data_IF_842819352972
#
_entry.id   IF_842819352972
#
_cell.length_a   1.000
_cell.length_b   1.000
_cell.length_c   1.000
_cell.angle_alpha   90.00
_cell.angle_beta   90.00
_cell.angle_gamma   90.00
#
_symmetry.space_group_name_H-M   'P 1'
#
loop_
_entity.id
_entity.type
_entity.pdbx_description
1 polymer ?
#
# COMPACT_ATOMS: atom_id res chain seq x y z
N UNK A 1 -11.19 6.25 -7.47
CA UNK A 1 -10.10 6.03 -6.52
C UNK A 1 -9.45 7.41 -5.85
N UNK A 2 -10.28 8.59 -6.42
CA UNK A 2 -10.34 9.66 -5.48
C UNK A 2 -10.54 10.10 -3.90
N UNK A 3 -12.08 9.59 -3.86
CA UNK A 3 -12.48 9.00 -2.82
C UNK A 3 -11.80 8.48 -1.44
N UNK A 4 -11.13 7.13 -1.94
CA UNK A 4 -10.38 6.84 -1.23
C UNK A 4 -9.37 7.38 -0.75
N UNK A 5 -8.68 7.95 -1.50
CA UNK A 5 -7.28 8.63 -1.36
C UNK A 5 -8.11 10.10 -0.19
N UNK A 6 -8.53 10.42 -0.50
CA UNK A 6 -9.34 11.64 0.66
C UNK A 6 -9.62 11.12 1.77
N UNK A 7 -10.20 9.64 2.30
CA UNK A 7 -10.45 9.23 3.07
C UNK A 7 -9.14 8.87 4.17
N UNK A 8 -8.21 8.64 3.36
CA UNK A 8 -7.11 7.71 4.19
C UNK A 8 -6.11 9.49 4.49
N UNK A 9 -6.25 10.48 3.71
CA UNK A 9 -5.53 11.79 4.09
C UNK A 9 -6.27 12.29 5.12
N UNK A 10 -7.97 12.04 5.16
CA UNK A 10 -8.50 12.94 6.00
C UNK A 10 -8.29 12.28 7.77
N UNK A 11 -7.71 10.84 7.57
CA UNK A 11 -7.27 10.22 8.93
C UNK A 11 -5.83 11.08 9.64
N UNK A 12 -5.40 11.86 8.79
CA UNK A 12 -3.66 11.96 9.05
C UNK A 12 -3.43 13.61 9.68
N UNK A 13 -2.62 13.78 9.92
CA UNK A 13 -2.54 15.68 10.64
C UNK A 13 -2.25 15.89 9.51
N UNK A 14 -1.86 17.19 9.53
CA UNK A 14 -1.42 18.17 8.71
C UNK A 14 0.25 18.31 8.27
N UNK A 15 0.72 16.63 8.68
CA UNK A 15 2.48 16.89 7.91
C UNK A 15 1.93 15.68 6.92
N UNK A 16 0.94 15.61 5.99
CA UNK A 16 0.52 14.73 4.83
C UNK A 16 1.08 13.14 5.06
N UNK A 17 1.29 12.49 3.97
CA UNK A 17 1.47 10.63 3.93
C UNK A 17 2.75 11.28 2.73
N UNK A 18 3.28 10.16 2.65
CA UNK A 18 4.00 10.09 1.52
C UNK A 18 3.86 8.97 0.72
N UNK A 19 3.77 9.53 -0.68
CA UNK A 19 2.99 8.59 -1.98
C UNK A 19 3.00 7.30 -2.30
N UNK A 20 4.20 6.78 -1.70
CA UNK A 20 4.21 5.62 -1.18
C UNK A 20 3.20 4.52 -0.86
N UNK A 21 3.25 5.22 1.00
CA UNK A 21 2.59 5.03 1.85
C UNK A 21 0.93 4.98 1.15
N UNK A 22 0.29 6.34 0.46
CA UNK A 22 -0.83 6.60 0.60
C UNK A 22 -1.28 5.79 -0.83
N UNK A 23 -0.72 5.42 -1.40
CA UNK A 23 -0.53 4.24 -2.78
C UNK A 23 -0.65 2.83 -1.79
N UNK A 24 -0.23 2.38 -1.26
CA UNK A 24 0.05 1.29 -0.31
C UNK A 24 -1.57 0.80 0.43
N UNK A 25 -1.74 2.07 1.14
CA UNK A 25 -2.96 1.80 1.74
C UNK A 25 -4.66 2.21 0.91
N UNK A 26 -4.38 2.59 -0.49
CA UNK A 26 -5.08 2.39 -1.18
C UNK A 26 -5.21 1.38 -2.25
N UNK A 27 -4.37 0.19 -1.77
CA UNK A 27 -4.30 -0.81 -2.67
C UNK A 27 -3.64 -1.32 -3.62
N UNK A 28 -2.64 -0.29 -4.24
CA UNK A 28 -2.02 -0.09 -5.37
C UNK A 28 -0.63 0.45 -5.22
N UNK A 29 0.13 0.97 -6.38
CA UNK A 29 1.43 1.37 -6.12
C UNK A 29 1.41 2.68 -6.75
N UNK A 30 2.67 3.82 -6.37
CA UNK A 30 2.45 5.48 -7.10
C UNK A 30 3.01 4.88 -8.47
N UNK A 31 3.18 4.34 -8.94
CA UNK A 31 3.53 3.87 -10.70
C UNK A 31 2.46 3.62 -11.61
N UNK A 32 1.34 3.04 -11.00
CA UNK A 32 -0.13 2.76 -11.87
C UNK A 32 -0.39 4.36 -12.05
N UNK A 33 -1.15 4.11 -13.25
CA UNK A 33 -1.62 5.43 -14.31
C UNK A 33 -3.48 5.47 -13.43
N UNK A 34 -3.95 4.68 -12.62
CA UNK A 34 -5.30 4.86 -11.61
C UNK A 34 -4.58 5.70 -10.62
N UNK A 35 -3.79 5.54 -9.89
CA UNK A 35 -3.28 6.27 -8.88
C UNK A 35 -2.75 7.94 -9.50
N UNK A 36 -1.84 7.98 -9.99
CA UNK A 36 -1.40 8.79 -10.48
C UNK A 36 -3.00 10.12 -11.08
N UNK A 37 -3.49 9.58 -12.10
CA UNK A 37 -4.16 10.15 -12.52
C UNK A 37 -5.37 10.74 -11.82
N UNK A 38 -5.40 9.77 -10.57
CA UNK A 38 -6.53 10.08 -9.22
C UNK A 38 -5.91 11.24 -8.38
N UNK A 39 -4.82 11.17 -8.44
CA UNK A 39 -4.16 12.12 -7.44
C UNK A 39 -3.81 13.20 -8.03
N UNK A 40 -3.71 13.40 -9.50
CA UNK A 40 -3.49 14.54 -10.30
C UNK A 40 -4.61 16.06 -10.41
N UNK A 41 -5.90 14.51 -10.62
CA UNK A 41 -7.72 15.22 -9.99
C UNK A 41 -7.42 15.99 -8.87
N UNK A 42 -6.98 15.32 -7.95
CA UNK A 42 -7.74 15.98 -6.64
C UNK A 42 -6.45 17.26 -6.24
N UNK A 43 -5.61 17.67 -7.32
CA UNK A 43 -4.64 18.60 -7.17
C UNK A 43 -5.05 19.60 -7.53
N UNK A 44 -5.65 19.16 -9.05
CA UNK A 44 -6.48 20.34 -10.23
C UNK A 44 -7.92 20.71 -9.28
N UNK A 45 -8.54 19.73 -8.80
CA UNK A 45 -9.71 20.54 -7.76
C UNK A 45 -8.99 20.92 -6.48
N UNK A 46 -7.98 21.43 -6.17
CA UNK A 46 -7.13 21.72 -4.93
C UNK A 46 -7.78 20.92 -3.51
N UNK A 47 -7.97 19.95 -3.44
CA UNK A 47 -8.50 19.05 -2.49
C UNK A 47 -7.12 18.31 -1.69
N UNK A 48 -6.43 18.32 -1.94
CA UNK A 48 -4.83 17.78 -1.75
C UNK A 48 -3.72 18.95 -2.47
N UNK A 49 -2.69 18.60 -1.71
CA UNK A 49 -1.89 19.71 -2.03
C UNK A 49 -0.24 18.79 -1.64
N UNK A 50 1.15 18.85 -2.84
CA UNK A 50 1.98 18.40 -2.59
C UNK A 50 2.78 19.50 -1.64
N UNK A 51 3.23 18.54 -0.39
CA UNK A 51 3.83 19.02 0.23
C UNK A 51 5.49 18.87 0.34
N UNK A 52 6.22 19.09 1.71
CA UNK A 52 7.95 19.43 1.28
C UNK A 52 8.12 17.80 1.58
N UNK A 53 9.40 17.18 0.55
CA UNK A 53 9.48 15.74 0.49
C UNK A 53 8.42 14.74 -0.35
N UNK A 54 7.74 15.48 -1.08
CA UNK A 54 6.60 14.94 -2.15
C UNK A 54 5.71 13.94 -1.03
N UNK A 55 5.36 14.48 -0.14
CA UNK A 55 4.34 14.01 1.13
C UNK A 55 2.91 14.79 0.40
N UNK A 56 1.88 13.92 0.37
CA UNK A 56 0.48 14.23 -0.40
C UNK A 56 -0.05 14.92 1.11
N UNK A 57 -0.49 16.19 1.10
CA UNK A 57 -1.49 16.84 2.43
C UNK A 57 -3.22 16.90 1.25
N UNK A 58 -3.65 17.13 2.86
CA UNK A 58 -5.32 17.00 2.39
C UNK A 58 -5.20 18.90 2.78
N UNK A 59 -6.29 19.63 1.71
CA UNK A 59 -6.64 20.81 1.98
C UNK A 59 -7.45 21.30 2.81
N UNK A 60 -8.01 22.22 3.86
CA UNK A 60 -9.20 22.60 4.14
C UNK A 60 -10.30 22.17 3.29
N UNK A 61 -9.86 22.34 2.31
CA UNK A 61 -11.93 21.56 0.99
C UNK A 61 -11.58 20.49 1.27
N UNK A 62 -10.48 19.97 0.67
CA UNK A 62 -10.20 18.49 0.54
C UNK A 62 -10.94 17.73 1.96
N UNK A 63 -10.62 18.54 2.87
CA UNK A 63 -10.98 17.73 4.42
C UNK A 63 -12.64 17.87 4.44
N UNK A 64 -13.39 19.36 4.30
CA UNK A 64 -14.71 19.39 3.73
C UNK A 64 -15.20 18.72 3.22
N UNK A 65 -14.39 18.00 2.20
CA UNK A 65 -15.12 17.04 1.09
C UNK A 65 -15.57 15.76 2.00
N UNK A 66 -14.97 15.17 3.00
CA UNK A 66 -14.94 14.34 3.37
C UNK A 66 -15.50 14.14 4.93
N UNK A 67 -15.88 15.54 5.48
CA UNK A 67 -16.46 15.73 6.60
C UNK A 67 -17.74 14.45 7.00
N UNK A 68 -17.26 14.15 8.27
CA UNK A 68 -18.99 12.72 8.18
C UNK A 68 -18.59 11.76 7.20
N UNK A 69 -17.39 11.54 6.72
CA UNK A 69 -17.32 10.10 6.32
C UNK A 69 -16.69 8.77 7.74
N UNK A 70 -16.90 8.15 7.81
CA UNK A 70 -16.13 7.17 8.55
C UNK A 70 -14.57 6.80 8.09
N UNK A 71 -13.82 7.49 9.07
CA UNK A 71 -13.15 7.68 9.22
C UNK A 71 -11.71 5.94 9.83
N UNK A 72 -11.28 5.39 8.93
CA UNK A 72 -10.48 4.25 8.75
C UNK A 72 -8.97 4.39 9.35
N UNK A 73 -8.62 3.90 10.78
CA UNK A 73 -7.41 4.06 11.20
C UNK A 73 -6.31 3.78 9.70
N UNK A 74 -5.53 3.66 10.19
CA UNK A 74 -4.32 2.93 9.15
C UNK A 74 -4.19 1.84 9.28
N UNK A 75 -4.55 0.90 10.46
CA UNK A 75 -4.10 -0.42 11.03
C UNK A 75 -5.92 -0.92 10.24
N UNK A 76 -6.82 -0.28 10.47
CA UNK A 76 -8.42 -0.97 10.13
C UNK A 76 -8.15 -0.95 8.46
N UNK A 77 -7.63 0.27 7.80
CA UNK A 77 -7.18 0.15 6.47
C UNK A 77 -6.50 -0.90 5.99
N UNK A 78 -5.20 -1.38 6.24
CA UNK A 78 -4.48 -2.27 6.18
C UNK A 78 -5.58 -3.62 6.68
N UNK A 79 -6.25 -3.64 7.84
CA UNK A 79 -6.69 -5.05 7.76
C UNK A 79 -8.22 -5.33 7.37
N UNK A 80 -8.41 -4.40 6.16
CA UNK A 80 -9.73 -4.17 4.97
C UNK A 80 -8.86 -5.28 4.00
N UNK A 81 -8.13 -4.36 3.24
CA UNK A 81 -6.90 -4.76 2.04
C UNK A 81 -6.36 -6.48 2.34
N UNK A 82 -6.09 -6.71 3.55
CA UNK A 82 -5.65 -8.29 4.08
C UNK A 82 -6.62 -8.98 4.01
N UNK A 83 -7.94 -8.39 4.41
CA UNK A 83 -9.07 -9.56 4.34
C UNK A 83 -9.76 -9.82 3.07
N UNK A 84 -9.20 -8.70 1.97
CA UNK A 84 -9.62 -9.19 0.86
C UNK A 84 -8.74 -10.05 -0.18
N UNK A 85 -7.86 -10.68 0.75
CA UNK A 85 -6.95 -11.18 -0.02
C UNK A 85 -7.06 -12.21 -0.20
N UNK A 86 -6.60 -13.08 -1.28
CA UNK A 86 -6.10 -14.26 -1.37
C UNK A 86 -5.82 -15.67 -0.19
N UNK A 87 -5.87 -16.78 0.39
CA UNK A 87 -5.21 -17.11 1.59
C UNK A 87 -3.65 -17.42 1.07
N UNK A 88 -3.38 -17.46 -0.14
CA UNK A 88 -2.00 -17.87 -0.83
C UNK A 88 -1.15 -16.61 -0.54
N UNK A 89 -2.05 -15.41 -0.77
CA UNK A 89 -1.33 -14.08 -0.44
C UNK A 89 -0.42 -13.63 0.57
N UNK A 90 -1.98 -14.29 1.88
CA UNK A 90 -1.57 -13.62 3.36
C UNK A 90 0.00 -14.91 3.54
N UNK A 91 -0.27 -16.38 3.61
CA UNK A 91 0.92 -16.67 3.59
C UNK A 91 1.79 -16.29 2.82
N UNK A 92 2.04 -15.86 2.08
CA UNK A 92 3.57 -15.22 1.40
C UNK A 92 3.80 -14.21 1.78
N UNK A 93 2.95 -13.17 2.84
CA UNK A 93 3.65 -12.36 3.76
C UNK A 93 4.05 -12.86 4.65
N UNK A 94 3.10 -13.69 5.60
CA UNK A 94 3.47 -14.14 6.65
C UNK A 94 4.40 -14.75 7.00
N UNK A 95 5.11 -15.35 5.71
CA UNK A 95 6.46 -16.10 4.77
C UNK A 95 7.64 -14.80 5.35
N UNK A 96 7.47 -13.69 4.59
CA UNK A 96 8.32 -12.80 4.58
C UNK A 96 8.41 -11.67 5.92
N UNK A 97 7.25 -11.71 6.20
CA UNK A 97 7.04 -11.25 7.55
C UNK A 97 7.93 -12.00 8.76
N UNK A 98 7.92 -13.45 8.79
CA UNK A 98 8.33 -14.35 9.62
C UNK A 98 10.33 -13.97 9.57
N UNK A 99 10.25 -13.93 8.34
CA UNK A 99 12.01 -13.74 7.80
C UNK A 99 12.61 -12.23 8.09
N UNK A 100 11.97 -11.54 9.08
CA UNK A 100 12.23 -9.98 9.40
C UNK A 100 11.82 -9.12 8.29
N UNK A 101 10.81 -9.26 6.88
CA UNK A 101 11.14 -8.95 6.20
C UNK A 101 12.63 -8.13 4.77
N UNK A 102 13.70 -9.60 5.50
CA UNK A 102 14.78 -9.69 4.35
C UNK A 102 14.49 -10.04 2.98
N UNK A 103 14.93 -9.96 1.57
CA UNK A 103 15.14 -10.47 0.79
C UNK A 103 14.98 -11.74 0.88
N UNK A 104 14.05 -12.24 0.34
CA UNK A 104 14.21 -14.33 -0.20
C UNK A 104 13.99 -14.48 -1.35
N UNK A 105 14.43 -15.47 -2.26
CA UNK A 105 14.79 -16.21 -3.08
C UNK A 105 13.34 -16.87 -3.69
N UNK A 106 12.74 -17.26 -4.26
CA UNK A 106 11.49 -17.46 -4.99
C UNK A 106 11.97 -18.93 -4.32
N UNK A 107 12.73 -19.97 -4.69
CA UNK A 107 13.05 -20.98 -3.68
C UNK A 107 12.70 -21.18 -2.77
N UNK A 108 12.96 -20.18 -1.82
CA UNK A 108 13.15 -20.27 -0.07
C UNK A 108 11.75 -20.24 0.41
N UNK A 109 10.91 -19.13 -0.43
CA UNK A 109 9.50 -18.70 -0.31
C UNK A 109 9.10 -20.09 -0.57
N UNK A 110 9.29 -20.57 -1.33
CA UNK A 110 8.67 -21.83 -1.70
C UNK A 110 8.53 -22.92 -0.89
N UNK A 111 9.50 -23.16 -0.48
CA UNK A 111 10.35 -23.94 0.42
C UNK A 111 9.73 -23.89 1.93
N UNK A 112 9.20 -22.20 2.77
CA UNK A 112 9.02 -21.95 4.07
C UNK A 112 7.26 -22.28 3.50
N UNK A 113 6.68 -21.79 2.28
CA UNK A 113 5.14 -21.68 2.56
C UNK A 113 5.22 -23.03 1.83
N UNK A 114 5.49 -23.98 1.10
CA UNK A 114 5.07 -25.40 0.77
C UNK A 114 4.27 -24.96 -0.91
N UNK A 115 4.16 -23.85 -1.44
CA UNK A 115 3.32 -23.37 -2.03
C UNK A 115 3.74 -24.07 -3.61
N UNK A 116 2.91 -24.74 -4.64
CA UNK A 116 2.99 -24.82 -6.16
C UNK A 116 4.11 -23.87 -6.74
N UNK A 117 4.66 -24.13 -7.28
CA UNK A 117 5.45 -22.95 -8.14
C UNK A 117 4.58 -21.90 -8.77
N UNK A 118 3.39 -22.13 -9.39
CA UNK A 118 2.61 -21.16 -10.05
C UNK A 118 1.57 -20.51 -9.56
N UNK A 119 0.69 -21.07 -8.35
CA UNK A 119 0.21 -20.46 -7.00
C UNK A 119 1.25 -19.53 -6.19
N UNK A 120 2.61 -20.25 -6.12
CA UNK A 120 3.52 -18.89 -5.67
C UNK A 120 3.83 -17.63 -6.51
N UNK A 121 3.84 -18.00 -7.85
CA UNK A 121 4.30 -16.93 -8.58
C UNK A 121 3.07 -15.86 -9.01
N UNK A 122 1.73 -16.53 -9.33
CA UNK A 122 0.14 -15.76 -9.15
C UNK A 122 0.13 -14.86 -7.86
N UNK A 123 0.39 -15.33 -6.41
CA UNK A 123 0.20 -14.82 -5.31
C UNK A 123 1.84 -13.87 -5.52
N UNK A 124 2.84 -14.30 -6.01
CA UNK A 124 3.75 -13.16 -5.95
C UNK A 124 3.47 -11.55 -6.95
N UNK A 125 2.92 -12.15 -8.05
CA UNK A 125 2.38 -11.04 -9.23
C UNK A 125 1.66 -9.89 -8.90
N UNK A 126 0.50 -10.76 -7.95
CA UNK A 126 -0.52 -10.08 -7.66
C UNK A 126 -0.24 -9.63 -6.12
N UNK A 127 0.66 -9.38 -5.24
CA UNK A 127 1.05 -8.30 -3.78
C UNK A 127 2.08 -7.82 -4.58
N UNK A 128 2.93 -7.63 -5.68
CA UNK A 128 3.91 -7.02 -6.53
C UNK A 128 3.01 -6.16 -6.87
N UNK A 129 1.71 -6.07 -7.45
CA UNK A 129 0.71 -5.54 -8.68
C UNK A 129 0.11 -4.09 -7.13
N UNK A 130 -0.36 -5.04 -6.13
CA UNK A 130 -0.76 -4.01 -4.88
C UNK A 130 0.46 -3.27 -4.04
N UNK A 131 1.34 -3.36 -4.16
CA UNK A 131 2.45 -2.83 -3.80
C UNK A 131 2.82 -3.29 -2.31
N UNK A 132 2.81 -4.89 -1.92
CA UNK A 132 2.72 -5.24 -0.57
C UNK A 132 4.24 -5.77 -0.83
N UNK A 133 4.99 -6.02 -1.62
CA UNK A 133 6.41 -6.61 -2.00
C UNK A 133 6.58 -5.93 -2.71
N UNK A 134 8.09 -6.34 -3.05
CA UNK A 134 9.01 -5.66 -4.10
C UNK A 134 10.14 -6.82 -4.62
N UNK A 135 10.35 -7.00 -5.68
CA UNK A 135 10.94 -7.49 -6.28
C UNK A 135 12.59 -6.67 -6.71
N UNK A 136 13.72 -7.68 -6.14
CA UNK A 136 15.34 -6.45 -6.74
C UNK A 136 16.04 -7.81 -7.13
N UNK A 137 16.39 -8.00 -8.22
CA UNK A 137 17.61 -9.15 -8.39
C UNK A 137 16.94 -10.29 -8.06
N UNK A 138 15.96 -10.59 -8.79
CA UNK A 138 14.75 -12.33 -8.10
C UNK A 138 14.92 -12.41 -7.20
N UNK A 139 14.85 -11.32 -6.19
CA UNK A 139 14.55 -11.49 -4.02
C UNK A 139 13.67 -10.71 -4.20
N UNK A 140 12.31 -11.46 -3.25
CA UNK A 140 11.43 -10.41 -3.11
C UNK A 140 11.09 -10.36 -1.28
N UNK A 141 10.99 -9.14 -1.26
CA UNK A 141 10.83 -8.63 0.00
C UNK A 141 9.43 -7.28 0.34
N UNK A 142 9.09 -7.27 1.52
CA UNK A 142 7.87 -6.16 1.82
C UNK A 142 8.77 -5.05 1.70
N UNK A 143 7.23 -4.66 0.87
CA UNK A 143 7.56 -2.95 0.40
C UNK A 143 8.05 -2.23 1.61
N UNK A 144 9.16 -1.07 1.45
CA UNK A 144 9.55 0.09 2.50
C UNK A 144 8.09 0.69 2.88
N UNK A 145 6.95 0.72 1.87
CA UNK A 145 6.15 1.47 2.96
C UNK A 145 5.52 1.03 4.00
N UNK A 146 5.08 -0.43 3.78
CA UNK A 146 4.76 -1.49 4.91
C UNK A 146 5.47 -1.59 5.82
N UNK A 147 7.13 -2.05 5.62
CA UNK A 147 7.61 -2.09 6.66
C UNK A 147 7.94 -0.96 7.47
N UNK A 148 7.54 0.65 6.75
CA UNK A 148 7.54 1.16 7.76
C UNK A 148 6.37 1.69 8.49
N UNK A 149 4.87 1.21 8.04
CA UNK A 149 3.59 0.49 8.82
C UNK A 149 3.94 -0.52 10.22
N UNK A 150 4.58 -1.00 10.17
CA UNK A 150 4.70 -2.03 10.97
C UNK A 150 5.92 -1.78 11.78
N UNK A 151 6.62 -0.53 12.08
CA UNK A 151 7.68 0.11 12.91
C UNK A 151 8.78 -0.85 12.57
N UNK A 152 9.54 -1.61 10.84
CA UNK A 152 10.41 -1.82 10.68
C UNK A 152 11.28 -0.85 10.13
#
# INVERSE_FOLDING_TARGET
METVLLEILGTQDRCGMAKDLLALLAGTTERRGDFRDALATLIGSKLVSMGTGARVRITPEGRTAVEGAASKTIFERLAILRSGREPYDERVIACLSAAGHVPLQFAEIRERTGLGPRILKTALQRLRRDGWIVERRGAFMTSPALARLIGR
#
